data_IF_132144571698
#
_entry.id   IF_132144571698
#
_cell.length_a   1.000
_cell.length_b   1.000
_cell.length_c   1.000
_cell.angle_alpha   90.00
_cell.angle_beta   90.00
_cell.angle_gamma   90.00
#
_symmetry.space_group_name_H-M   'P 1'
#
loop_
_entity.id
_entity.type
_entity.pdbx_description
1 polymer ?
#
# COMPACT_ATOMS: atom_id res chain seq x y z
N UNK A 1 -14.04 6.40 48.26
CA UNK A 1 -13.70 4.88 47.98
C UNK A 1 -13.94 4.92 46.13
N UNK A 2 -13.29 4.70 45.98
CA UNK A 2 -12.51 5.33 44.32
C UNK A 2 -12.94 3.63 43.59
N UNK A 3 -12.93 4.26 42.38
CA UNK A 3 -13.47 3.63 41.39
C UNK A 3 -12.13 3.54 40.32
N UNK A 4 -11.45 2.87 40.20
CA UNK A 4 -10.11 2.22 39.17
C UNK A 4 -10.67 1.41 38.12
N UNK A 5 -10.98 2.11 36.73
CA UNK A 5 -11.25 1.34 35.76
C UNK A 5 -9.60 0.99 35.26
N UNK A 6 -9.23 -0.93 35.27
CA UNK A 6 -8.28 -1.45 34.64
C UNK A 6 -8.45 -1.75 32.82
N UNK A 7 -8.14 -0.90 32.36
CA UNK A 7 -7.01 -1.17 31.04
C UNK A 7 -6.17 -2.26 30.89
N UNK A 8 -6.59 -3.20 30.88
CA UNK A 8 -4.98 -4.18 30.51
C UNK A 8 -4.62 -4.44 28.86
N UNK A 9 -4.39 -3.64 28.30
CA UNK A 9 -3.56 -4.18 26.94
C UNK A 9 -2.13 -4.68 27.31
N UNK A 10 -1.78 -6.33 27.11
CA UNK A 10 -0.25 -6.81 27.65
C UNK A 10 0.12 -6.75 26.10
N UNK A 11 0.88 -6.08 26.36
CA UNK A 11 2.01 -5.57 24.79
C UNK A 11 2.92 -6.89 24.83
N UNK A 12 2.39 -7.83 23.91
CA UNK A 12 3.27 -9.11 23.33
C UNK A 12 4.30 -8.87 22.94
N UNK A 13 5.38 -9.10 23.67
CA UNK A 13 6.58 -8.27 23.01
C UNK A 13 6.89 -9.86 22.01
N UNK A 14 7.46 -9.87 21.03
CA UNK A 14 8.02 -11.15 20.47
C UNK A 14 9.69 -10.96 20.55
N UNK A 15 10.12 -11.99 21.57
CA UNK A 15 11.72 -11.82 21.69
C UNK A 15 12.11 -12.46 20.25
N UNK A 16 12.73 -12.06 19.24
CA UNK A 16 13.56 -12.43 18.01
C UNK A 16 14.77 -13.02 18.81
N UNK A 17 14.97 -14.15 18.77
CA UNK A 17 16.15 -15.63 18.84
C UNK A 17 17.23 -14.48 17.57
N UNK A 18 18.57 -14.62 18.07
CA UNK A 18 19.86 -13.80 17.45
C UNK A 18 19.89 -14.90 16.09
N UNK A 19 20.11 -13.62 14.65
CA UNK A 19 20.58 -14.14 13.83
C UNK A 19 22.36 -14.19 13.83
N UNK A 20 22.70 -15.46 12.99
CA UNK A 20 24.22 -15.46 13.59
C UNK A 20 24.93 -14.67 12.00
N UNK A 21 25.83 -13.55 12.58
CA UNK A 21 26.86 -12.94 11.88
C UNK A 21 26.57 -11.79 11.30
N UNK A 22 27.29 -10.46 11.95
CA UNK A 22 27.94 -9.63 11.53
C UNK A 22 28.74 -9.22 12.36
N UNK A 23 29.63 -8.76 12.81
CA UNK A 23 30.51 -8.42 13.46
C UNK A 23 30.98 -6.93 14.05
N UNK A 24 30.55 -6.83 15.02
CA UNK A 24 30.88 -5.49 15.38
C UNK A 24 31.02 -5.52 17.03
N UNK A 25 31.86 -6.49 17.98
CA UNK A 25 31.62 -6.71 19.51
C UNK A 25 32.01 -5.27 20.28
N UNK A 26 30.97 -4.71 20.59
CA UNK A 26 30.64 -3.66 21.77
C UNK A 26 30.22 -3.61 22.51
N UNK A 27 31.00 -4.55 23.65
CA UNK A 27 30.43 -4.82 24.89
C UNK A 27 30.28 -3.72 25.58
N UNK A 28 28.94 -3.51 25.69
CA UNK A 28 28.14 -3.02 26.94
C UNK A 28 27.63 -3.82 28.23
N UNK A 29 28.46 -3.74 29.09
CA UNK A 29 28.07 -4.58 30.54
C UNK A 29 26.98 -4.08 30.73
N UNK A 30 26.06 -5.14 31.28
CA UNK A 30 25.13 -5.28 32.28
C UNK A 30 25.58 -4.33 33.48
N UNK A 31 24.54 -3.77 33.69
CA UNK A 31 24.31 -3.44 35.31
C UNK A 31 23.55 -2.20 35.51
N UNK A 32 22.53 -2.22 36.10
CA UNK A 32 21.65 -1.59 37.41
C UNK A 32 21.48 -0.15 37.13
N UNK A 33 19.94 0.03 37.71
CA UNK A 33 19.55 1.40 38.80
C UNK A 33 20.51 1.65 39.08
N UNK A 34 20.03 3.66 38.63
CA UNK A 34 19.74 4.40 39.72
C UNK A 34 19.91 6.09 38.93
N UNK A 35 18.32 6.36 39.24
CA UNK A 35 18.87 8.06 39.36
C UNK A 35 20.16 8.83 39.02
N UNK A 36 20.38 9.10 38.17
CA UNK A 36 21.60 9.93 38.34
C UNK A 36 21.81 10.69 37.03
N UNK A 37 22.46 11.88 37.14
CA UNK A 37 22.47 12.74 35.84
C UNK A 37 23.83 12.19 34.99
N UNK A 38 23.33 11.56 34.06
CA UNK A 38 24.20 11.39 32.75
C UNK A 38 24.74 12.79 32.18
N UNK A 39 25.77 12.99 32.55
CA UNK A 39 26.60 14.34 31.96
C UNK A 39 27.82 13.70 31.37
N UNK A 40 27.02 13.52 29.78
CA UNK A 40 27.50 13.05 28.65
C UNK A 40 28.90 14.26 28.35
N UNK A 41 29.74 13.69 27.97
CA UNK A 41 30.88 14.34 28.05
C UNK A 41 30.71 15.49 26.52
N UNK A 42 30.89 16.87 27.26
CA UNK A 42 30.38 17.62 26.17
C UNK A 42 31.56 17.44 25.17
N UNK A 43 33.08 16.85 25.19
CA UNK A 43 33.66 16.70 24.07
C UNK A 43 33.37 15.46 22.89
N UNK A 44 32.89 14.40 23.74
CA UNK A 44 32.54 13.48 22.50
C UNK A 44 31.06 13.45 21.96
N UNK A 45 30.23 14.50 22.74
CA UNK A 45 29.13 14.94 21.99
C UNK A 45 29.62 15.94 21.02
N UNK A 46 30.68 17.11 21.29
CA UNK A 46 31.06 17.95 20.00
C UNK A 46 32.22 17.26 18.40
N UNK A 47 32.48 16.04 18.79
CA UNK A 47 33.26 15.23 17.98
C UNK A 47 32.21 14.59 17.59
N UNK A 48 30.99 13.75 17.55
CA UNK A 48 30.13 13.52 17.04
C UNK A 48 29.12 14.39 16.28
N UNK A 49 29.33 15.57 16.66
CA UNK A 49 28.80 16.59 16.11
C UNK A 49 29.58 17.30 14.87
N UNK A 50 30.78 16.74 14.80
CA UNK A 50 31.45 17.76 13.81
C UNK A 50 31.28 17.12 12.27
N UNK A 51 30.74 16.39 11.74
CA UNK A 51 30.57 15.29 10.94
C UNK A 51 29.00 15.84 10.08
N UNK A 52 28.21 16.59 11.21
CA UNK A 52 26.91 16.97 10.45
C UNK A 52 27.25 18.16 10.28
N UNK A 53 25.82 18.68 9.49
CA UNK A 53 25.93 19.60 8.42
C UNK A 53 25.83 21.30 9.94
N UNK A 54 25.89 22.31 9.24
CA UNK A 54 25.75 23.57 10.42
C UNK A 54 23.97 23.30 10.83
N UNK A 55 23.68 23.58 9.58
CA UNK A 55 22.09 23.28 9.94
C UNK A 55 21.32 22.49 10.68
N UNK A 56 21.90 21.44 10.25
CA UNK A 56 21.46 19.95 11.92
C UNK A 56 22.41 20.04 13.44
N UNK A 57 23.59 20.65 12.94
CA UNK A 57 24.44 20.96 14.09
C UNK A 57 23.57 22.18 15.38
N UNK A 58 22.82 22.98 14.55
CA UNK A 58 21.80 24.01 15.14
C UNK A 58 20.58 23.25 15.35
N UNK A 59 20.13 22.67 14.90
CA UNK A 59 18.94 21.78 15.51
C UNK A 59 19.03 20.85 16.88
N UNK A 60 20.30 20.12 16.36
CA UNK A 60 20.70 19.19 17.40
C UNK A 60 20.96 19.96 18.98
N UNK A 61 21.68 21.44 19.00
CA UNK A 61 22.05 22.32 19.88
C UNK A 61 20.88 23.05 20.90
N UNK A 62 20.28 23.18 19.91
CA UNK A 62 18.75 23.86 20.42
C UNK A 62 17.74 22.41 21.20
N UNK A 63 17.60 21.61 20.11
CA UNK A 63 16.72 20.71 20.92
C UNK A 63 17.28 20.32 22.42
N UNK A 64 18.90 19.85 22.50
CA UNK A 64 19.08 19.66 23.71
C UNK A 64 19.72 20.62 24.60
N UNK A 65 19.50 22.06 24.06
CA UNK A 65 20.08 23.22 24.74
C UNK A 65 21.23 23.11 25.65
N UNK A 66 22.45 22.67 24.19
CA UNK A 66 23.79 22.67 24.33
C UNK A 66 24.39 24.31 23.46
N UNK A 67 24.51 24.76 24.44
CA UNK A 67 24.73 26.48 23.70
C UNK A 67 23.76 27.06 24.16
N UNK A 68 24.04 29.02 23.63
CA UNK A 68 23.61 29.84 23.33
C UNK A 68 22.95 29.95 22.12
N UNK A 69 21.79 29.13 21.93
CA UNK A 69 20.98 29.46 20.62
C UNK A 69 20.37 30.63 20.66
N UNK A 70 20.47 31.55 19.49
CA UNK A 70 19.93 32.93 19.65
C UNK A 70 18.39 33.08 20.02
N UNK A 71 18.02 34.09 20.84
CA UNK A 71 16.91 34.13 21.44
C UNK A 71 15.63 34.26 20.26
N UNK A 72 14.69 34.16 20.68
CA UNK A 72 13.23 33.98 19.59
C UNK A 72 13.39 35.47 19.34
N UNK A 73 13.95 36.42 20.15
CA UNK A 73 14.21 38.11 19.61
C UNK A 73 14.99 37.82 18.03
N UNK A 74 15.95 37.14 18.34
CA UNK A 74 17.04 37.23 17.41
C UNK A 74 16.61 36.62 16.11
N UNK A 75 15.51 35.81 16.25
CA UNK A 75 14.95 35.27 15.25
C UNK A 75 13.80 36.22 14.45
N UNK A 76 12.94 36.69 15.18
CA UNK A 76 12.38 37.90 14.92
C UNK A 76 13.26 39.57 14.18
N UNK A 77 14.04 39.56 14.71
CA UNK A 77 15.18 40.83 14.31
C UNK A 77 15.32 39.79 12.62
N UNK A 78 16.19 38.53 12.76
CA UNK A 78 16.55 38.43 11.59
C UNK A 78 15.46 38.33 10.43
N UNK A 79 13.88 37.87 10.58
CA UNK A 79 12.83 38.22 9.80
C UNK A 79 12.33 39.36 9.03
N UNK A 80 13.09 40.83 10.10
CA UNK A 80 13.25 41.99 9.73
C UNK A 80 14.12 42.17 8.55
N UNK A 81 15.41 41.79 8.24
CA UNK A 81 16.64 41.59 7.49
C UNK A 81 16.58 41.15 6.36
N UNK A 82 15.55 40.71 5.54
CA UNK A 82 15.28 39.81 4.56
C UNK A 82 13.91 40.38 3.93
N UNK A 83 14.38 41.60 2.98
CA UNK A 83 13.92 42.63 2.14
C UNK A 83 13.17 44.03 2.59
N UNK A 84 13.89 45.05 1.72
CA UNK A 84 13.55 46.75 1.91
C UNK A 84 12.35 47.02 1.05
N UNK A 85 11.43 45.57 0.75
CA UNK A 85 10.27 46.38 0.00
C UNK A 85 9.23 45.33 -0.05
N UNK A 86 8.73 45.23 1.40
CA UNK A 86 7.33 44.93 1.78
C UNK A 86 7.08 44.88 2.50
N UNK A 87 5.95 45.62 3.18
CA UNK A 87 4.94 45.87 4.42
C UNK A 87 5.19 44.96 5.17
N UNK A 88 5.20 45.38 6.25
CA UNK A 88 5.35 44.47 7.85
C UNK A 88 3.65 43.68 7.87
N UNK A 89 2.70 44.25 6.77
CA UNK A 89 1.51 43.97 7.16
C UNK A 89 1.13 42.59 5.79
N UNK A 90 2.15 42.39 4.29
CA UNK A 90 2.27 41.42 3.82
C UNK A 90 3.43 40.67 4.19
N UNK A 91 4.33 41.16 5.09
CA UNK A 91 5.42 40.24 6.27
C UNK A 91 3.88 39.05 6.65
N UNK A 92 3.50 39.42 7.42
CA UNK A 92 2.61 38.80 8.50
C UNK A 92 1.36 37.82 7.29
N UNK A 93 0.86 38.55 5.98
CA UNK A 93 0.30 37.43 5.61
C UNK A 93 1.05 36.28 4.92
N UNK A 94 2.16 36.68 4.73
CA UNK A 94 3.30 34.91 3.94
C UNK A 94 3.39 34.20 5.26
N UNK A 95 3.61 35.03 6.43
CA UNK A 95 3.70 34.08 7.35
C UNK A 95 2.33 33.03 7.88
N UNK A 96 1.05 33.77 7.61
CA UNK A 96 0.02 33.02 8.11
C UNK A 96 -0.11 32.15 6.77
N UNK A 97 0.14 32.58 5.10
CA UNK A 97 0.37 31.58 4.27
C UNK A 97 1.27 29.99 4.67
N UNK A 98 2.35 30.41 4.87
CA UNK A 98 3.35 29.25 5.14
C UNK A 98 2.43 28.40 6.47
N UNK A 99 2.31 29.27 7.69
CA UNK A 99 1.72 28.47 8.51
C UNK A 99 0.96 27.34 8.45
N UNK A 100 -0.12 28.08 7.39
CA UNK A 100 -1.65 27.17 7.07
C UNK A 100 -1.04 26.08 6.13
N UNK A 101 -0.52 25.98 5.24
CA UNK A 101 0.84 25.02 4.35
C UNK A 101 1.37 24.11 5.22
N UNK A 102 2.18 24.64 6.38
CA UNK A 102 3.04 23.70 6.89
C UNK A 102 1.71 22.74 7.97
N UNK A 103 0.37 23.01 8.54
CA UNK A 103 -0.80 22.51 8.69
C UNK A 103 -1.20 22.00 7.72
N UNK A 104 -1.10 21.82 6.84
CA UNK A 104 -2.07 20.88 5.51
C UNK A 104 -0.98 20.06 5.52
N UNK A 105 0.22 20.40 5.05
CA UNK A 105 1.13 18.94 4.86
C UNK A 105 1.32 18.41 6.02
N UNK A 106 1.84 18.48 7.37
CA UNK A 106 1.53 17.78 8.88
C UNK A 106 0.38 16.95 8.64
N UNK A 107 -0.49 17.04 8.64
CA UNK A 107 -1.63 16.40 8.43
C UNK A 107 -1.49 15.38 7.12
N UNK A 108 -1.37 16.22 5.73
CA UNK A 108 -0.96 15.26 4.54
C UNK A 108 -0.09 13.96 5.26
N UNK A 109 1.23 14.01 5.62
CA UNK A 109 2.41 13.67 5.90
C UNK A 109 1.32 12.17 7.14
N UNK A 110 0.68 12.68 8.15
CA UNK A 110 0.03 11.62 8.69
C UNK A 110 -0.92 10.78 7.98
N UNK A 111 -1.84 11.47 7.05
CA UNK A 111 -2.67 10.61 6.53
C UNK A 111 -1.54 9.39 5.76
N UNK A 112 -0.64 9.97 5.29
CA UNK A 112 0.36 9.33 4.37
C UNK A 112 0.77 7.94 5.30
N UNK A 113 1.41 8.54 6.55
CA UNK A 113 1.93 7.52 7.63
C UNK A 113 0.25 6.03 7.95
N UNK A 114 -0.45 6.90 8.30
CA UNK A 114 -1.57 5.87 8.27
C UNK A 114 -1.79 5.03 6.82
N UNK A 115 -1.97 5.49 5.76
CA UNK A 115 -2.02 4.65 4.89
C UNK A 115 -1.13 3.43 4.56
N UNK A 116 0.58 3.88 4.77
CA UNK A 116 1.39 2.79 4.65
C UNK A 116 1.19 2.25 5.77
N UNK A 117 0.67 2.72 7.27
CA UNK A 117 0.82 1.22 7.86
C UNK A 117 -0.62 0.02 8.07
N UNK A 118 -1.30 0.60 7.27
CA UNK A 118 -2.27 -0.43 6.50
C UNK A 118 -2.10 -0.74 5.71
N UNK A 119 -1.23 -0.48 4.24
CA UNK A 119 -0.40 -1.05 3.06
C UNK A 119 -0.03 -2.19 3.85
N UNK A 120 1.08 -2.02 4.75
CA UNK A 120 1.54 -2.97 5.63
C UNK A 120 1.04 -3.95 6.46
N UNK A 121 0.33 -4.05 6.83
CA UNK A 121 -1.06 -4.79 7.73
C UNK A 121 -1.43 -5.57 6.57
N UNK A 122 -2.10 -4.91 5.31
CA UNK A 122 -1.87 -5.78 4.67
C UNK A 122 -1.32 -6.91 3.47
N UNK A 123 -0.18 -5.95 3.41
CA UNK A 123 1.11 -7.43 3.15
C UNK A 123 1.04 -8.62 4.25
N UNK A 124 1.09 -7.96 5.51
CA UNK A 124 1.53 -9.38 6.42
C UNK A 124 1.04 -10.22 6.53
N UNK A 125 -0.41 -9.63 6.40
CA UNK A 125 -1.80 -10.80 6.04
C UNK A 125 -1.54 -11.53 5.10
N UNK A 126 -1.42 -10.69 3.89
CA UNK A 126 -1.29 -11.81 2.45
C UNK A 126 -0.03 -12.59 2.55
N UNK A 127 0.84 -12.12 2.88
CA UNK A 127 2.05 -13.29 3.14
C UNK A 127 1.90 -14.13 4.03
N UNK A 128 1.27 -14.37 5.48
CA UNK A 128 0.75 -15.29 6.23
C UNK A 128 -0.37 -15.93 5.50
N UNK A 129 -1.30 -16.13 4.49
CA UNK A 129 -2.34 -16.39 3.56
C UNK A 129 -1.37 -17.12 2.77
N UNK A 130 -0.80 -16.84 1.79
CA UNK A 130 -0.17 -17.43 1.05
C UNK A 130 0.87 -18.61 1.91
N UNK A 131 1.69 -18.47 3.04
CA UNK A 131 2.33 -19.38 3.97
C UNK A 131 1.27 -20.49 4.39
N UNK A 132 0.13 -19.97 5.21
CA UNK A 132 -1.05 -21.24 5.11
C UNK A 132 -1.18 -21.60 4.13
N UNK A 133 -1.45 -21.52 2.87
CA UNK A 133 -1.85 -22.24 1.77
C UNK A 133 -0.78 -23.04 1.32
N UNK A 134 0.42 -22.92 1.31
CA UNK A 134 1.21 -23.31 0.98
C UNK A 134 2.04 -25.22 2.12
N UNK A 135 1.57 -24.58 3.36
CA UNK A 135 1.41 -25.64 4.34
C UNK A 135 0.40 -26.32 3.87
N UNK A 136 -1.44 -25.74 4.05
CA UNK A 136 -1.84 -26.83 3.69
C UNK A 136 -1.62 -27.54 2.14
N UNK A 137 -1.63 -27.20 0.96
CA UNK A 137 -0.55 -27.46 -0.12
C UNK A 137 0.24 -29.23 0.11
N UNK A 138 1.34 -28.55 1.06
CA UNK A 138 2.48 -29.44 1.58
C UNK A 138 1.43 -30.84 2.20
N UNK A 139 0.46 -30.47 3.29
CA UNK A 139 -0.49 -31.61 3.75
C UNK A 139 -0.87 -32.45 2.85
N UNK A 140 -1.65 -31.62 2.11
CA UNK A 140 -2.37 -32.75 0.83
C UNK A 140 -1.55 -33.52 0.04
N UNK A 141 -0.26 -32.68 -0.41
CA UNK A 141 0.63 -34.04 -0.95
C UNK A 141 0.96 -35.53 -0.48
N UNK A 142 1.58 -34.95 0.73
CA UNK A 142 1.69 -35.96 1.69
C UNK A 142 0.85 -36.98 2.03
N UNK A 143 -0.36 -36.49 2.19
CA UNK A 143 -1.97 -36.91 1.83
C UNK A 143 -2.01 -38.06 0.98
N UNK A 144 -2.09 -37.52 -0.21
CA UNK A 144 -2.19 -38.20 -1.72
C UNK A 144 -1.38 -39.29 -1.89
N UNK A 145 0.50 -38.47 -2.00
CA UNK A 145 1.13 -40.04 -1.78
C UNK A 145 0.96 -40.90 -0.59
N UNK A 146 0.68 -41.11 0.81
CA UNK A 146 0.68 -41.86 1.48
C UNK A 146 -0.96 -43.07 0.85
N UNK A 147 -1.53 -42.62 0.68
CA UNK A 147 -2.68 -43.17 -0.30
C UNK A 147 -2.30 -43.64 -1.28
N UNK A 148 -1.54 -43.20 -2.24
CA UNK A 148 -0.65 -43.55 -3.61
C UNK A 148 0.05 -45.12 -3.37
N UNK A 149 0.62 -44.51 -2.01
CA UNK A 149 1.72 -45.71 -1.13
C UNK A 149 0.56 -47.16 -0.79
N UNK A 150 -0.22 -46.52 0.03
CA UNK A 150 -0.97 -47.39 0.78
C UNK A 150 -1.79 -48.39 -0.81
N UNK A 151 -2.46 -47.45 -1.43
CA UNK A 151 -2.95 -48.24 -3.36
C UNK A 151 -2.17 -49.38 -4.19
N UNK A 152 -0.90 -48.95 -3.51
CA UNK A 152 0.32 -49.70 -4.59
C UNK A 152 0.95 -50.98 -3.43
N UNK A 153 0.54 -50.98 -2.24
CA UNK A 153 0.73 -51.89 -1.10
C UNK A 153 -0.38 -53.28 -1.36
N UNK A 154 -1.58 -52.34 -1.23
CA UNK A 154 -2.77 -53.47 -1.66
C UNK A 154 -2.83 -54.10 -3.17
N UNK A 155 -2.50 -53.31 -3.79
CA UNK A 155 -2.12 -53.79 -5.22
C UNK A 155 -1.57 -54.66 -5.65
N UNK A 156 -0.73 -54.73 -4.63
CA UNK A 156 0.85 -55.76 -4.63
C UNK A 156 -0.18 -56.94 -3.46
N UNK A 157 -0.60 -56.76 -2.87
CA UNK A 157 -1.09 -57.52 -1.94
C UNK A 157 -2.25 -58.96 -3.00
N UNK A 158 -3.16 -57.67 -3.60
CA UNK A 158 -3.94 -58.46 -4.35
C UNK A 158 -3.50 -59.37 -5.73
N UNK A 159 -2.69 -58.59 -6.19
CA UNK A 159 -1.43 -59.72 -7.02
C UNK A 159 -0.92 -60.57 -6.65
N UNK A 160 -0.56 -60.72 -4.88
CA UNK A 160 0.07 -61.82 -4.94
C UNK A 160 -1.26 -63.05 -4.43
N UNK A 161 -2.20 -62.64 -4.49
CA UNK A 161 -2.86 -63.50 -3.92
C UNK A 161 -3.76 -64.13 -5.08
N UNK A 162 -3.99 -63.40 -5.71
CA UNK A 162 -4.42 -63.82 -7.70
C UNK A 162 -3.46 -65.01 -8.06
N UNK A 163 -2.08 -64.67 -7.83
CA UNK A 163 -1.35 -66.17 -8.05
C UNK A 163 -1.35 -66.82 -7.24
N UNK A 164 -1.59 -66.92 -5.91
CA UNK A 164 -1.72 -67.75 -5.37
C UNK A 164 -2.60 -68.74 -5.37
N UNK A 165 -4.16 -68.10 -5.71
CA UNK A 165 -5.34 -68.85 -6.08
C UNK A 165 -5.03 -69.79 -7.86
N UNK A 166 -4.54 -68.84 -8.52
CA UNK A 166 -3.76 -69.27 -9.92
C UNK A 166 -3.02 -70.44 -9.89
N UNK A 167 -2.14 -70.60 -8.74
CA UNK A 167 -1.23 -71.84 -8.71
C UNK A 167 -2.11 -72.94 -8.17
N UNK A 168 -2.81 -72.81 -7.16
CA UNK A 168 -3.75 -73.94 -6.10
C UNK A 168 -5.26 -74.87 -7.23
N UNK A 169 -5.11 -73.89 -8.06
CA UNK A 169 -6.78 -74.36 -9.45
C UNK A 169 -5.68 -74.80 -10.29
N UNK A 170 -4.55 -75.08 -10.62
CA UNK A 170 -3.54 -75.51 -11.22
C UNK A 170 -3.16 -76.98 -10.89
N UNK A 171 -3.13 -76.88 -9.61
CA UNK A 171 -2.65 -78.39 -8.92
C UNK A 171 -4.36 -79.16 -9.18
N UNK A 172 -5.72 -78.59 -9.30
CA UNK A 172 -6.71 -79.74 -8.92
C UNK A 172 -7.45 -80.31 -10.02
N UNK A 173 -6.43 -80.48 -11.20
CA UNK A 173 -6.80 -80.75 -12.32
C UNK A 173 -5.99 -81.93 -13.11
N UNK A 174 -4.69 -82.24 -12.51
CA UNK A 174 -4.01 -83.31 -13.08
C UNK A 174 -4.30 -84.36 -11.76
N UNK A 175 -5.33 -85.26 -12.13
CA UNK A 175 -5.53 -86.30 -11.30
C UNK A 175 -6.79 -86.86 -12.06
N UNK A 176 -7.24 -87.16 -13.07
CA UNK A 176 -8.19 -88.00 -13.06
C UNK A 176 -8.36 -88.60 -14.77
N UNK A 177 -7.38 -89.66 -15.06
CA UNK A 177 -7.17 -90.27 -16.30
C UNK A 177 -8.47 -91.60 -16.27
N UNK A 178 -9.61 -91.41 -17.32
CA UNK A 178 -10.12 -92.38 -17.98
C UNK A 178 -11.50 -92.04 -18.77
N UNK A 179 -11.42 -92.15 -20.26
CA UNK A 179 -12.30 -91.46 -21.27
C UNK A 179 -13.67 -92.46 -21.37
N UNK A 180 -14.38 -92.16 -22.16
CA UNK A 180 -15.66 -92.80 -22.44
C UNK A 180 -16.94 -92.61 -21.47
N UNK A 181 -18.03 -92.53 -22.35
CA UNK A 181 -18.54 -92.48 -23.41
C UNK A 181 -20.15 -93.07 -23.16
N UNK A 182 -21.17 -91.82 -23.81
CA UNK A 182 -22.34 -92.72 -24.01
C UNK A 182 -22.96 -93.80 -23.63
N UNK A 183 -23.83 -93.51 -23.12
CA UNK A 183 -25.62 -94.41 -23.34
C UNK A 183 -26.73 -94.35 -22.38
N UNK A 184 -27.51 -93.76 -22.70
CA UNK A 184 -29.11 -93.91 -22.39
C UNK A 184 -29.91 -95.13 -21.33
N UNK A 185 -30.76 -94.85 -21.60
CA UNK A 185 -31.87 -95.77 -21.19
C UNK A 185 -32.33 -96.90 -19.72
N UNK A 186 -33.37 -96.37 -18.91
CA UNK A 186 -35.03 -96.77 -18.75
C UNK A 186 -34.75 -97.89 -17.55
N UNK A 187 -35.18 -98.18 -16.57
CA UNK A 187 -36.35 -98.69 -16.26
C UNK A 187 -37.08 -98.95 -14.68
N UNK A 188 -38.05 -99.02 -14.36
CA UNK A 188 -38.48 -99.37 -13.13
C UNK A 188 -38.23 -99.04 -11.44
N UNK A 189 -39.63 -97.72 -11.28
CA UNK A 189 -39.86 -98.02 -9.49
C UNK A 189 -40.27 -99.01 -9.48
N UNK A 190 -40.32 -99.70 -8.09
CA UNK A 190 -41.55 -99.33 -6.95
C UNK A 190 -41.19 -98.87 -5.74
N UNK A 191 -41.91 -97.27 -4.95
CA UNK A 191 -41.88 -97.10 -3.76
C UNK A 191 -42.71 -98.20 -2.39
N UNK A 192 -42.74 -98.35 -1.48
CA UNK A 192 -42.74 -97.26 -0.87
C UNK A 192 -42.50 -97.28 0.75
N UNK A 193 -41.96 -96.11 1.14
CA UNK A 193 -41.96 -95.76 2.09
C UNK A 193 -41.30 -94.30 2.28
N UNK A 194 -42.53 -93.17 3.14
CA UNK A 194 -42.02 -92.35 3.87
C UNK A 194 -40.99 -92.32 4.92
N UNK A 195 -40.87 -91.20 5.85
CA UNK A 195 -41.06 -90.11 5.35
C UNK A 195 -40.37 -88.82 5.11
N UNK A 196 -40.77 -87.63 5.53
CA UNK A 196 -40.17 -86.00 5.89
C UNK A 196 -39.59 -85.20 4.71
N UNK A 197 -40.23 -84.40 4.17
CA UNK A 197 -40.50 -83.02 4.67
C UNK A 197 -39.38 -82.39 4.64
N UNK A 198 -38.54 -82.54 4.35
CA UNK A 198 -37.51 -80.88 4.14
C UNK A 198 -37.73 -80.40 3.05
N UNK A 199 -38.87 -79.48 3.55
CA UNK A 199 -39.32 -78.02 3.28
C UNK A 199 -38.29 -76.85 3.33
N UNK A 200 -37.21 -77.07 3.00
CA UNK A 200 -36.13 -75.87 3.01
C UNK A 200 -36.78 -74.75 3.54
N UNK A 201 -37.04 -74.14 4.72
CA UNK A 201 -37.44 -72.99 5.10
C UNK A 201 -36.14 -72.57 5.19
N UNK A 202 -36.40 -71.30 4.43
CA UNK A 202 -35.57 -69.97 4.71
C UNK A 202 -35.73 -69.86 6.49
N UNK A 203 -34.19 -69.89 6.58
CA UNK A 203 -34.21 -69.71 8.18
C UNK A 203 -34.13 -68.04 7.83
N UNK A 204 -35.10 -67.60 8.63
CA UNK A 204 -35.63 -66.16 8.69
C UNK A 204 -33.84 -64.98 9.54
N UNK A 205 -33.21 -64.45 9.24
CA UNK A 205 -31.98 -63.97 9.18
C UNK A 205 -31.96 -63.69 10.57
N UNK A 206 -30.77 -64.45 11.25
CA UNK A 206 -30.97 -64.07 12.84
C UNK A 206 -30.70 -62.83 13.23
N UNK A 207 -31.50 -62.24 14.50
CA UNK A 207 -31.76 -61.36 14.73
C UNK A 207 -30.34 -60.50 14.87
N UNK A 208 -29.44 -60.98 15.08
CA UNK A 208 -28.17 -59.86 15.35
C UNK A 208 -27.84 -59.68 13.68
N UNK A 209 -28.15 -60.34 12.93
CA UNK A 209 -27.82 -60.39 11.38
C UNK A 209 -28.78 -58.92 10.87
N UNK A 210 -30.02 -58.93 11.50
CA UNK A 210 -30.77 -57.63 10.87
C UNK A 210 -30.53 -56.39 11.87
N UNK A 211 -29.97 -56.72 13.36
CA UNK A 211 -29.20 -55.13 14.54
C UNK A 211 -28.25 -54.82 13.50
N UNK A 212 -27.56 -55.74 13.53
CA UNK A 212 -26.31 -55.40 12.37
C UNK A 212 -26.23 -54.46 11.35
N UNK A 213 -27.44 -55.19 10.22
CA UNK A 213 -27.65 -54.33 8.72
C UNK A 213 -28.72 -52.85 9.82
N UNK A 214 -29.25 -52.84 10.24
CA UNK A 214 -30.44 -51.87 10.77
C UNK A 214 -29.23 -50.75 11.50
N UNK A 215 -28.24 -51.07 12.09
CA UNK A 215 -27.38 -49.87 12.75
C UNK A 215 -26.24 -49.47 11.82
N UNK A 216 -25.98 -50.35 10.21
CA UNK A 216 -25.92 -49.69 9.22
C UNK A 216 -26.33 -48.91 8.26
N UNK A 217 -27.48 -49.13 8.24
CA UNK A 217 -28.51 -47.54 7.66
C UNK A 217 -28.69 -47.17 8.16
N UNK A 218 -28.73 -46.98 9.65
CA UNK A 218 -28.65 -45.68 10.28
C UNK A 218 -27.65 -44.88 10.51
N UNK A 219 -26.22 -45.32 10.37
CA UNK A 219 -25.28 -44.85 10.41
C UNK A 219 -25.00 -44.38 9.12
N UNK A 220 -25.33 -44.95 7.53
CA UNK A 220 -25.40 -44.55 6.23
C UNK A 220 -26.36 -43.28 6.65
N UNK A 221 -27.43 -43.28 6.90
CA UNK A 221 -28.56 -42.50 6.93
C UNK A 221 -27.95 -40.82 7.77
N UNK A 222 -27.15 -41.11 8.83
CA UNK A 222 -26.80 -40.12 9.34
C UNK A 222 -25.41 -39.81 8.16
N UNK A 223 -24.70 -40.20 7.69
CA UNK A 223 -23.63 -39.19 6.69
C UNK A 223 -24.67 -38.84 5.85
N UNK A 224 -25.54 -39.49 5.22
CA UNK A 224 -26.24 -39.15 4.12
C UNK A 224 -27.09 -37.39 4.07
N UNK A 225 -27.43 -37.51 5.43
CA UNK A 225 -28.46 -36.31 5.75
C UNK A 225 -26.49 -35.18 6.42
N UNK A 226 -25.71 -35.61 6.97
CA UNK A 226 -24.40 -34.59 7.18
C UNK A 226 -23.85 -34.00 5.74
N UNK A 227 -24.05 -34.69 5.08
CA UNK A 227 -23.83 -34.69 3.55
C UNK A 227 -24.39 -33.73 2.61
N UNK A 228 -25.86 -33.76 3.02
CA UNK A 228 -27.01 -33.13 2.59
C UNK A 228 -26.57 -31.46 2.95
N UNK A 229 -26.70 -31.83 4.14
CA UNK A 229 -26.14 -30.03 5.05
C UNK A 229 -25.24 -29.37 4.70
N UNK A 230 -23.80 -30.08 4.33
CA UNK A 230 -22.74 -29.49 3.92
C UNK A 230 -22.50 -29.18 2.53
N UNK A 231 -23.80 -29.97 1.64
CA UNK A 231 -23.58 -29.30 0.35
C UNK A 231 -25.04 -27.74 0.33
N UNK A 232 -25.70 -27.95 1.13
CA UNK A 232 -26.33 -26.64 1.63
C UNK A 232 -25.05 -25.12 1.90
N UNK A 233 -24.29 -25.68 2.74
CA UNK A 233 -23.32 -24.84 3.20
C UNK A 233 -22.82 -24.10 1.63
N UNK A 234 -22.54 -25.36 1.46
CA UNK A 234 -21.57 -25.26 -0.06
C UNK A 234 -22.04 -24.32 -1.36
N UNK A 235 -23.43 -24.55 -0.73
CA UNK A 235 -23.88 -23.75 -2.67
C UNK A 235 -24.23 -22.74 -2.08
N UNK A 236 -24.63 -22.02 -0.28
CA UNK A 236 -24.48 -20.79 0.15
C UNK A 236 -23.53 -20.31 -0.48
N UNK A 237 -21.87 -20.82 0.13
CA UNK A 237 -20.81 -20.40 0.04
C UNK A 237 -20.87 -19.49 -1.12
N UNK A 238 -20.99 -20.83 -2.35
CA UNK A 238 -20.93 -20.64 -3.97
C UNK A 238 -21.63 -19.61 -4.59
N UNK A 239 -22.94 -18.93 -3.83
CA UNK A 239 -23.80 -18.20 -4.43
C UNK A 239 -22.93 -16.68 -3.27
N UNK A 240 -22.73 -17.07 -2.37
CA UNK A 240 -22.02 -15.54 -1.38
C UNK A 240 -20.86 -15.27 -2.46
N UNK A 241 -20.19 -16.25 -2.83
CA UNK A 241 -18.74 -15.73 -3.52
C UNK A 241 -19.43 -15.22 -4.88
N UNK A 242 -20.24 -16.11 -5.61
CA UNK A 242 -20.77 -15.25 -7.16
C UNK A 242 -20.99 -13.58 -6.75
N UNK A 243 -22.06 -13.32 -6.09
CA UNK A 243 -22.25 -12.13 -5.17
C UNK A 243 -21.11 -10.98 -5.19
N UNK A 244 -20.11 -11.65 -4.64
CA UNK A 244 -18.62 -10.67 -4.19
C UNK A 244 -18.07 -10.20 -5.44
N UNK A 245 -17.90 -11.73 -6.47
CA UNK A 245 -17.14 -11.34 -7.70
C UNK A 245 -18.09 -10.36 -8.68
N UNK A 246 -19.02 -10.68 -8.63
CA UNK A 246 -19.86 -9.46 -9.10
C UNK A 246 -19.70 -7.83 -8.52
N UNK A 247 -19.83 -7.70 -7.68
CA UNK A 247 -19.31 -6.52 -6.97
C UNK A 247 -17.92 -5.86 -7.17
N UNK A 248 -17.17 -7.08 -7.04
CA UNK A 248 -15.92 -6.76 -7.69
C UNK A 248 -15.84 -6.71 -8.99
N UNK A 249 -16.19 -7.13 -9.59
CA UNK A 249 -16.23 -7.18 -11.28
C UNK A 249 -17.27 -5.61 -11.43
N UNK A 250 -17.75 -5.09 -11.04
CA UNK A 250 -18.48 -3.71 -11.14
C UNK A 250 -17.77 -2.96 -10.73
N UNK A 251 -17.11 -2.80 -9.62
CA UNK A 251 -16.09 -1.62 -9.08
C UNK A 251 -14.88 -1.41 -10.02
N UNK A 252 -14.67 -2.59 -10.47
CA UNK A 252 -13.59 -2.60 -11.59
C UNK A 252 -13.55 -1.68 -12.69
N UNK A 253 -14.59 -2.50 -12.83
CA UNK A 253 -14.96 -1.56 -14.55
C UNK A 253 -15.15 -0.25 -14.20
N UNK A 254 -15.85 0.24 -13.41
CA UNK A 254 -15.94 2.29 -12.94
C UNK A 254 -15.12 2.10 -12.87
N UNK A 255 -14.17 2.07 -11.98
CA UNK A 255 -12.84 2.24 -11.91
C UNK A 255 -11.81 2.61 -13.14
N UNK A 256 -11.90 1.55 -14.05
CA UNK A 256 -11.36 1.43 -14.77
C UNK A 256 -12.06 2.75 -16.04
N UNK A 257 -12.76 3.34 -16.42
CA UNK A 257 -13.86 3.98 -16.80
C UNK A 257 -13.82 5.60 -16.29
N UNK A 258 -13.33 5.65 -14.65
CA UNK A 258 -12.47 6.77 -13.85
C UNK A 258 -11.38 6.70 -14.59
N UNK A 259 -10.11 5.87 -14.46
CA UNK A 259 -8.93 5.99 -15.21
C UNK A 259 -8.81 6.58 -16.34
N UNK A 260 -9.73 5.90 -17.41
CA UNK A 260 -9.59 6.27 -19.02
C UNK A 260 -10.21 7.99 -18.96
N UNK A 261 -11.24 8.81 -18.60
CA UNK A 261 -11.65 9.54 -18.47
C UNK A 261 -10.35 10.72 -17.73
N UNK A 262 -9.25 10.04 -16.38
CA UNK A 262 -8.75 10.97 -15.81
C UNK A 262 -7.56 11.60 -16.81
N UNK A 263 -7.45 9.98 -17.52
CA UNK A 263 -6.51 10.35 -18.86
C UNK A 263 -6.02 10.46 -19.56
N UNK A 264 -7.73 10.97 -20.44
CA UNK A 264 -8.27 11.63 -21.30
C UNK A 264 -8.14 13.59 -20.95
N UNK A 265 -8.20 13.82 -19.50
CA UNK A 265 -8.63 14.70 -19.33
C UNK A 265 -6.91 15.55 -19.07
N UNK A 266 -6.14 14.65 -18.39
CA UNK A 266 -4.65 14.85 -18.58
C UNK A 266 -4.08 15.77 -19.72
N UNK A 267 -4.71 14.39 -21.17
CA UNK A 267 -4.34 14.61 -22.46
C UNK A 267 -5.11 16.09 -23.00
N UNK A 268 -6.37 16.02 -22.60
CA UNK A 268 -6.68 17.51 -22.99
C UNK A 268 -5.82 19.13 -22.75
N UNK A 269 -5.29 18.74 -20.91
CA UNK A 269 -4.78 19.71 -20.70
C UNK A 269 -3.09 19.99 -20.88
N UNK A 270 -2.77 18.90 -21.43
CA UNK A 270 -1.43 19.07 -22.08
C UNK A 270 -1.46 19.68 -22.99
N UNK A 271 -2.46 19.04 -24.01
CA UNK A 271 -2.53 20.34 -25.25
C UNK A 271 -3.21 21.49 -25.26
N UNK A 272 -4.10 22.13 -24.20
CA UNK A 272 -4.34 23.52 -23.89
C UNK A 272 -3.09 23.96 -22.60
N UNK A 273 -2.19 23.59 -22.32
CA UNK A 273 -1.24 23.82 -22.02
C UNK A 273 0.28 24.15 -22.99
N UNK A 274 0.15 23.39 -23.59
CA UNK A 274 1.33 23.28 -25.09
C UNK A 274 0.70 24.27 -26.08
N UNK A 275 -0.90 24.61 -26.00
CA UNK A 275 -0.99 25.90 -27.06
C UNK A 275 -0.70 27.40 -26.17
N UNK A 276 -0.76 27.36 -24.91
CA UNK A 276 -0.82 28.20 -24.21
C UNK A 276 0.78 28.63 -23.97
N UNK A 277 1.89 27.92 -24.07
CA UNK A 277 2.91 27.95 -24.26
C UNK A 277 3.37 28.84 -25.70
N UNK A 278 2.49 28.06 -26.27
CA UNK A 278 3.16 28.66 -28.12
C UNK A 278 2.58 30.13 -28.11
N UNK A 279 1.50 30.44 -27.12
CA UNK A 279 0.72 31.66 -27.70
C UNK A 279 2.04 32.81 -26.47
N UNK A 280 2.33 32.46 -25.37
CA UNK A 280 3.54 33.36 -24.82
C UNK A 280 4.80 33.22 -25.81
N UNK A 281 5.56 32.44 -26.35
CA UNK A 281 6.17 32.71 -27.24
C UNK A 281 6.02 33.14 -28.33
N UNK A 282 4.93 33.19 -29.27
CA UNK A 282 4.70 34.03 -29.65
C UNK A 282 4.93 35.72 -29.16
N UNK A 283 3.90 36.17 -28.05
CA UNK A 283 4.28 37.28 -28.15
C UNK A 283 5.55 37.60 -26.92
N UNK A 284 6.40 37.08 -26.70
CA UNK A 284 7.76 36.92 -26.20
C UNK A 284 8.41 37.62 -27.23
N UNK A 285 8.44 36.92 -28.56
CA UNK A 285 9.23 36.79 -29.71
C UNK A 285 8.88 38.55 -30.25
N UNK A 286 7.56 38.81 -30.32
CA UNK A 286 6.65 40.01 -30.57
C UNK A 286 7.13 40.96 -29.95
N UNK A 287 7.38 40.82 -28.71
CA UNK A 287 7.74 42.15 -27.84
C UNK A 287 9.08 42.13 -27.72
N UNK A 288 10.13 40.92 -28.05
CA UNK A 288 11.57 41.20 -28.52
C UNK A 288 12.09 41.65 -29.89
N UNK A 289 11.15 41.78 -30.62
CA UNK A 289 10.95 42.49 -32.07
C UNK A 289 10.88 44.08 -31.98
N UNK A 290 9.98 43.99 -31.28
CA UNK A 290 9.54 45.91 -31.13
C UNK A 290 10.72 46.18 -29.64
N UNK A 291 11.33 45.43 -28.74
CA UNK A 291 12.30 45.97 -28.19
C UNK A 291 13.29 46.62 -29.16
N UNK A 292 13.80 45.18 -30.13
CA UNK A 292 15.08 45.84 -31.03
C UNK A 292 14.64 46.84 -31.82
N UNK A 293 13.20 47.16 -32.71
CA UNK A 293 13.15 47.93 -33.02
C UNK A 293 13.19 49.48 -32.20
N UNK A 294 12.88 49.62 -31.13
CA UNK A 294 12.69 50.67 -30.21
C UNK A 294 14.13 50.87 -30.54
N UNK A 295 15.40 49.86 -29.62
CA UNK A 295 16.85 50.00 -29.52
C UNK A 295 17.53 50.41 -30.86
N UNK A 296 16.83 49.94 -32.06
CA UNK A 296 17.61 50.21 -33.08
C UNK A 296 17.36 51.97 -33.70
N UNK A 297 16.11 52.40 -33.34
CA UNK A 297 15.45 53.40 -33.53
C UNK A 297 16.58 54.58 -32.46
N UNK A 298 16.86 54.36 -30.92
CA UNK A 298 17.39 54.87 -30.80
C UNK A 298 18.68 55.22 -31.19
N UNK A 299 19.34 53.53 -31.24
CA UNK A 299 20.83 53.70 -32.16
C UNK A 299 20.62 54.77 -33.57
N UNK A 300 19.58 54.84 -34.00
CA UNK A 300 19.90 55.89 -35.25
C UNK A 300 19.66 57.00 -35.26
N UNK A 301 19.27 57.80 -33.95
CA UNK A 301 18.89 58.95 -33.42
C UNK A 301 20.53 59.49 -33.09
N UNK A 302 21.13 60.70 -34.26
CA UNK A 302 22.44 60.85 -34.58
C UNK A 302 22.32 61.76 -32.98
N UNK A 303 23.85 61.52 -32.42
CA UNK A 303 24.50 62.44 -31.32
C UNK A 303 24.56 63.73 -31.66
N UNK A 304 24.39 64.32 -32.56
CA UNK A 304 24.29 65.41 -33.08
C UNK A 304 22.52 66.16 -32.64
N UNK A 305 21.58 65.21 -32.94
CA UNK A 305 20.31 65.61 -32.90
C UNK A 305 20.11 65.32 -31.31
N UNK A 306 20.48 64.50 -30.73
CA UNK A 306 20.62 64.77 -29.02
C UNK A 306 21.18 65.80 -28.69
N UNK A 307 22.16 66.43 -28.76
CA UNK A 307 23.11 67.46 -28.39
C UNK A 307 22.17 69.09 -29.00
N UNK A 308 21.68 68.90 -29.84
CA UNK A 308 20.32 69.86 -30.22
C UNK A 308 18.97 69.77 -29.73
N UNK A 309 18.74 68.42 -29.08
CA UNK A 309 17.47 68.88 -28.24
C UNK A 309 18.67 68.75 -26.75
N UNK A 310 19.46 68.89 -25.98
CA UNK A 310 19.94 69.47 -25.17
C UNK A 310 20.07 71.01 -24.89
N UNK A 311 20.70 71.34 -26.32
CA UNK A 311 20.55 72.72 -26.20
C UNK A 311 19.62 73.46 -26.33
N UNK A 312 18.56 72.93 -27.29
CA UNK A 312 16.92 73.34 -26.87
C UNK A 312 16.63 73.44 -25.18
N UNK A 313 16.38 72.34 -24.32
CA UNK A 313 15.98 72.40 -23.59
C UNK A 313 16.72 73.34 -22.34
N UNK A 314 18.42 73.32 -22.51
CA UNK A 314 18.80 74.29 -22.01
C UNK A 314 18.44 75.93 -21.64
N UNK A 315 18.12 76.40 -23.14
CA UNK A 315 17.16 77.41 -24.07
C UNK A 315 16.36 77.83 -22.63
N UNK A 316 14.92 76.91 -23.37
CA UNK A 316 14.45 76.90 -22.28
C UNK A 316 13.85 76.56 -20.67
N UNK A 317 14.64 76.12 -20.31
CA UNK A 317 14.97 76.43 -18.77
C UNK A 317 15.82 77.24 -18.34
N UNK A 318 16.81 78.45 -19.24
CA UNK A 318 17.00 79.23 -19.12
C UNK A 318 16.00 80.71 -19.54
N UNK A 319 14.73 80.28 -20.07
CA UNK A 319 13.82 81.37 -20.98
C UNK A 319 13.34 81.07 -19.49
N UNK A 320 12.98 79.94 -19.12
CA UNK A 320 11.82 80.06 -17.81
C UNK A 320 12.45 80.76 -16.38
N UNK A 321 13.79 80.63 -16.15
CA UNK A 321 14.17 80.92 -15.01
C UNK A 321 14.30 82.42 -15.04
N UNK A 322 14.20 82.81 -15.95
CA UNK A 322 14.41 84.25 -16.55
C UNK A 322 12.89 84.98 -16.10
N UNK A 323 11.68 84.63 -16.89
CA UNK A 323 10.36 84.83 -16.79
C UNK A 323 10.13 84.64 -15.21
N UNK A 324 10.95 83.51 -14.67
CA UNK A 324 10.37 83.38 -13.18
C UNK A 324 10.75 84.61 -12.34
N UNK A 325 12.01 84.94 -12.39
CA UNK A 325 12.80 86.26 -12.15
C UNK A 325 12.13 87.49 -12.43
N UNK A 326 11.36 87.47 -13.49
CA UNK A 326 10.64 88.91 -13.85
C UNK A 326 9.48 88.77 -13.11
N UNK A 327 8.82 87.73 -13.06
CA UNK A 327 7.54 87.44 -12.19
C UNK A 327 7.85 87.88 -11.00
N UNK A 328 8.67 87.42 -10.40
CA UNK A 328 8.98 87.83 -8.87
C UNK A 328 8.98 89.52 -8.80
N UNK A 329 9.85 89.63 -9.22
CA UNK A 329 9.92 91.24 -9.43
C UNK A 329 9.15 91.60 -9.40
N UNK A 330 7.52 91.36 -10.74
CA UNK A 330 6.53 92.17 -10.70
C UNK A 330 5.44 92.05 -9.44
N UNK A 331 5.52 90.62 -9.14
CA UNK A 331 4.91 90.36 -7.82
C UNK A 331 5.50 91.38 -6.73
N UNK A 332 6.83 91.48 -6.30
CA UNK A 332 6.97 92.55 -5.46
C UNK A 332 6.90 93.78 -5.33
N UNK A 333 6.98 94.29 -6.82
CA UNK A 333 6.49 95.93 -6.78
C UNK A 333 5.04 95.76 -6.95
N UNK A 334 4.56 94.85 -7.41
CA UNK A 334 2.68 95.17 -7.28
C UNK A 334 2.41 95.25 -5.51
N UNK A 335 3.50 94.28 -4.62
CA UNK A 335 3.03 94.47 -2.85
C UNK A 335 3.48 95.90 -2.76
N UNK A 336 4.54 96.58 -3.13
CA UNK A 336 5.21 97.72 -3.01
C UNK A 336 3.76 98.70 -2.84
N UNK A 337 3.44 98.89 -4.02
CA UNK A 337 2.27 99.08 -4.33
C UNK A 337 0.88 99.21 -3.71
N UNK A 338 0.77 98.27 -3.72
CA UNK A 338 -0.18 97.68 -2.71
C UNK A 338 -0.24 98.22 -0.66
N UNK A 339 0.69 98.33 -0.54
CA UNK A 339 1.44 98.53 0.96
C UNK A 339 1.48 100.32 0.88
N UNK A 340 1.31 101.10 -0.14
CA UNK A 340 1.28 102.54 -0.14
C UNK A 340 0.07 103.26 0.22
N UNK A 341 -1.06 102.55 0.80
CA UNK A 341 -2.82 102.88 0.91
C UNK A 341 -3.15 103.21 2.44
#
# INVERSE_FOLDING_TARGET
>A
MTTIVQNGDDDSFIILGTSPGSSLDMKCLENGLETGEVTLDKEQMEEAMKDLSDEANMAFKAHFKLGDCPSPASMMVASTIITDDRSTEELQKRFGEILDENVILKETLKQNNESMKEQFLLIASCQEDMMKTHVLHKEKFEETKGLVEKLRQENKKLKSEIARLAETEGKSLVSSETGESVVATNVADPAPSGPSSALEFVTSPDDDTINKLTSQLELVEKQRRQVIVENEKLTWQKESLEHIVDATSKERDDLKEKLKNAELLLSTKDTDHATEVNELNYMIQDLQAQLQSATNTYASISSEEVAKRDQLMHQLEGKITTLQAELKTAQLKILELETVK
#
